data_IF_236537505836
#
_entry.id   IF_236537505836
#
_cell.length_a   1.000
_cell.length_b   1.000
_cell.length_c   1.000
_cell.angle_alpha   90.00
_cell.angle_beta   90.00
_cell.angle_gamma   90.00
#
_symmetry.space_group_name_H-M   'P 1'
#
loop_
_entity.id
_entity.type
_entity.pdbx_description
1 polymer ?
#
# COMPACT_ATOMS: atom_id res chain seq x y z
N UNK A 1 -1.84 18.49 7.20
CA UNK A 1 -0.67 17.66 6.36
C UNK A 1 -0.47 17.04 7.53
N UNK A 2 -0.08 15.72 7.44
CA UNK A 2 0.53 14.73 8.05
C UNK A 2 2.31 14.47 8.24
N UNK A 3 2.97 14.33 8.71
CA UNK A 3 4.25 14.00 8.69
C UNK A 3 4.63 12.48 8.81
N UNK A 4 5.64 12.11 7.96
CA UNK A 4 5.38 10.78 7.92
C UNK A 4 7.06 10.53 7.47
N UNK A 5 7.70 9.53 7.99
CA UNK A 5 8.96 9.11 7.85
C UNK A 5 9.47 8.44 7.27
N UNK A 6 9.99 8.01 5.96
CA UNK A 6 10.80 6.76 5.79
C UNK A 6 12.62 6.24 5.68
N UNK A 7 13.20 5.82 5.27
CA UNK A 7 14.46 5.44 5.58
C UNK A 7 15.06 7.00 4.69
N UNK A 8 14.70 7.74 3.80
CA UNK A 8 15.15 9.20 3.24
C UNK A 8 14.75 10.15 3.90
N UNK A 9 14.02 10.19 4.87
CA UNK A 9 13.80 11.32 5.91
C UNK A 9 12.19 11.59 5.98
N UNK A 10 11.57 12.86 6.36
CA UNK A 10 10.42 13.42 6.33
C UNK A 10 9.47 13.67 5.04
N UNK A 11 8.32 13.32 5.07
CA UNK A 11 7.12 13.59 4.35
C UNK A 11 5.93 14.36 4.43
N UNK A 12 5.78 14.80 3.90
CA UNK A 12 4.03 15.82 4.13
C UNK A 12 3.23 14.85 3.07
N UNK A 13 2.77 14.68 4.20
CA UNK A 13 1.60 13.92 3.29
C UNK A 13 0.15 14.48 3.53
N UNK A 14 -1.15 14.34 2.59
CA UNK A 14 -2.90 14.88 2.80
C UNK A 14 -3.15 13.63 4.09
N UNK A 15 -3.68 14.48 4.83
CA UNK A 15 -4.38 13.97 6.30
C UNK A 15 -5.27 12.38 5.61
N UNK A 16 -6.02 12.80 5.06
CA UNK A 16 -6.84 11.62 4.70
C UNK A 16 -5.82 10.72 3.69
N UNK A 17 -4.74 11.13 3.06
CA UNK A 17 -3.96 9.49 1.99
C UNK A 17 -4.10 8.42 3.25
N UNK A 18 -4.36 7.60 2.51
CA UNK A 18 -4.11 6.18 2.91
C UNK A 18 -2.29 5.93 2.27
N UNK A 19 -2.01 6.14 0.94
CA UNK A 19 -0.85 6.07 0.91
C UNK A 19 0.32 6.79 1.95
N UNK A 20 1.56 6.53 2.12
CA UNK A 20 2.47 7.27 2.54
C UNK A 20 3.44 7.63 2.17
N UNK A 21 4.46 7.57 3.37
CA UNK A 21 6.03 8.95 2.85
C UNK A 21 6.51 8.24 1.23
N UNK A 22 6.77 7.02 1.37
CA UNK A 22 7.36 6.20 -0.43
C UNK A 22 6.39 6.18 -1.61
N UNK A 23 5.12 6.76 -1.15
CA UNK A 23 4.32 7.06 -2.33
C UNK A 23 4.36 8.08 -2.80
N UNK A 24 4.47 9.54 -1.48
CA UNK A 24 4.58 10.73 -1.82
C UNK A 24 5.76 11.41 -2.20
N UNK A 25 7.02 10.48 -1.94
CA UNK A 25 8.40 10.38 -2.92
C UNK A 25 8.07 10.37 -4.13
N UNK A 26 7.80 9.13 -4.52
CA UNK A 26 7.03 8.62 -6.07
C UNK A 26 6.65 9.44 -6.90
N UNK A 27 5.58 10.09 -6.26
CA UNK A 27 5.12 11.45 -6.63
C UNK A 27 5.59 12.66 -7.17
N UNK A 28 6.38 13.26 -6.54
CA UNK A 28 7.26 14.05 -6.43
C UNK A 28 8.46 13.98 -7.37
N UNK A 29 8.72 12.60 -7.93
CA UNK A 29 10.17 12.63 -7.94
C UNK A 29 9.97 12.19 -9.69
N UNK A 30 8.71 11.71 -9.70
CA UNK A 30 8.22 11.35 -11.16
C UNK A 30 6.96 11.90 -11.27
N UNK A 31 6.47 13.41 -12.01
CA UNK A 31 5.62 14.25 -12.14
C UNK A 31 5.87 14.19 -13.71
N UNK A 32 5.69 12.84 -14.62
CA UNK A 32 6.20 13.27 -15.95
C UNK A 32 4.92 13.48 -17.07
N UNK A 33 3.87 12.42 -16.90
CA UNK A 33 2.91 12.37 -17.68
C UNK A 33 1.22 12.89 -17.06
N UNK A 34 1.19 13.06 -15.83
CA UNK A 34 -0.16 12.75 -15.28
C UNK A 34 -0.68 12.03 -14.89
N UNK A 35 -0.97 10.61 -15.78
CA UNK A 35 -1.64 9.45 -15.90
C UNK A 35 -1.13 8.93 -15.07
N UNK A 36 -1.80 8.00 -13.97
CA UNK A 36 -1.82 6.97 -13.36
C UNK A 36 -2.16 5.66 -13.42
N UNK A 37 -1.89 4.54 -13.06
CA UNK A 37 -1.79 3.25 -12.66
C UNK A 37 -3.49 2.98 -13.43
N UNK A 38 -3.73 1.78 -14.16
CA UNK A 38 -4.97 1.49 -14.11
C UNK A 38 -5.66 0.71 -13.47
N UNK A 39 -7.29 0.76 -13.35
CA UNK A 39 -7.74 0.06 -12.47
C UNK A 39 -7.77 -1.54 -13.02
N UNK A 40 -7.46 -1.82 -13.83
CA UNK A 40 -6.89 -3.40 -13.63
C UNK A 40 -5.49 -3.67 -12.85
N UNK A 41 -4.87 -2.58 -13.12
CA UNK A 41 -3.76 -3.13 -12.09
C UNK A 41 -4.11 -3.10 -11.19
N UNK A 42 -4.60 -1.99 -10.70
CA UNK A 42 -4.74 -1.76 -8.98
C UNK A 42 -5.42 -3.18 -8.59
N UNK A 43 -6.82 -3.95 -9.18
CA UNK A 43 -7.02 -5.04 -8.96
C UNK A 43 -6.31 -6.21 -8.75
N UNK A 44 -5.24 -5.76 -9.83
CA UNK A 44 -4.11 -7.09 -9.90
C UNK A 44 -3.58 -7.09 -8.61
N UNK A 45 -2.73 -6.27 -8.03
CA UNK A 45 -2.20 -5.55 -7.17
C UNK A 45 -2.96 -6.33 -5.82
N UNK A 46 -4.20 -5.54 -5.28
CA UNK A 46 -5.49 -5.99 -4.46
C UNK A 46 -5.08 -7.84 -4.81
N UNK A 47 -5.65 -8.06 -5.40
CA UNK A 47 -5.57 -9.53 -5.66
C UNK A 47 -4.15 -10.61 -4.96
N UNK A 48 -3.41 -9.93 -5.79
CA UNK A 48 -1.84 -10.36 -5.27
C UNK A 48 -1.81 -10.49 -4.05
N UNK A 49 -1.47 -9.20 -3.08
CA UNK A 49 -1.48 -9.33 -1.86
C UNK A 49 -2.68 -9.70 -0.39
N UNK A 50 -3.54 -10.05 -1.32
CA UNK A 50 -4.73 -11.15 -1.15
C UNK A 50 -4.60 -11.95 -0.62
N UNK A 51 -3.77 -12.88 -1.82
CA UNK A 51 -3.49 -13.93 -1.98
C UNK A 51 -1.92 -13.95 -1.25
N UNK A 52 -1.54 -13.14 -0.74
CA UNK A 52 0.11 -13.67 -0.21
C UNK A 52 -0.24 -13.18 1.43
N UNK A 53 -1.40 -12.34 1.58
CA UNK A 53 -1.89 -12.94 3.33
C UNK A 53 -2.07 -14.09 3.62
N UNK A 54 -3.03 -14.54 2.67
CA UNK A 54 -3.70 -16.09 2.92
C UNK A 54 -2.47 -16.79 3.06
N UNK A 55 -2.13 -17.21 2.31
CA UNK A 55 -0.23 -18.27 2.43
C UNK A 55 0.62 -17.93 3.41
N UNK A 56 0.58 -16.91 3.72
CA UNK A 56 1.65 -16.22 4.89
C UNK A 56 1.00 -16.55 6.17
N UNK A 57 -0.29 -16.16 6.08
CA UNK A 57 -1.03 -17.22 7.32
C UNK A 57 -0.73 -18.70 7.68
N UNK A 58 -1.06 -19.37 6.62
CA UNK A 58 -1.23 -20.65 6.03
C UNK A 58 0.18 -21.25 6.77
N UNK A 59 1.51 -20.57 6.45
CA UNK A 59 2.57 -20.95 6.83
C UNK A 59 3.20 -20.24 8.12
N UNK A 60 2.73 -19.99 8.98
CA UNK A 60 2.36 -19.26 10.50
C UNK A 60 3.05 -18.30 10.58
N UNK A 61 3.52 -17.40 9.44
CA UNK A 61 3.85 -16.27 9.46
C UNK A 61 3.02 -14.79 9.77
N UNK A 62 2.11 -15.48 10.02
CA UNK A 62 0.98 -14.06 9.93
C UNK A 62 -0.50 -14.48 11.11
N UNK A 63 -0.68 -13.78 12.03
CA UNK A 63 -1.65 -14.00 12.68
C UNK A 63 -3.08 -13.65 11.90
N UNK A 64 -4.09 -14.39 12.80
CA UNK A 64 -5.55 -14.31 12.29
C UNK A 64 -5.97 -13.17 12.14
N UNK A 65 -5.85 -12.00 13.44
CA UNK A 65 -6.15 -10.61 13.04
C UNK A 65 -5.64 -9.80 11.77
N UNK A 66 -4.69 -10.16 11.90
CA UNK A 66 -3.33 -9.31 10.68
C UNK A 66 -3.89 -9.66 9.03
N UNK A 67 -4.18 -11.07 9.21
CA UNK A 67 -4.27 -11.98 7.62
C UNK A 67 -6.08 -11.19 7.67
N UNK A 68 -6.54 -11.26 8.37
CA UNK A 68 -8.42 -10.87 8.35
C UNK A 68 -8.58 -9.52 8.04
N UNK A 69 -7.75 -8.11 8.59
CA UNK A 69 -7.61 -6.88 8.07
C UNK A 69 -7.07 -7.00 6.86
N UNK A 70 -5.99 -7.27 6.63
CA UNK A 70 -5.11 -7.51 5.20
C UNK A 70 -6.00 -8.03 3.90
N UNK A 71 -6.65 -8.99 4.61
CA UNK A 71 -8.00 -9.52 3.64
C UNK A 71 -9.13 -8.36 3.10
N UNK A 72 -9.45 -7.98 4.03
CA UNK A 72 -10.78 -6.93 4.10
C UNK A 72 -10.21 -5.62 3.26
N UNK A 73 -8.68 -5.29 4.13
CA UNK A 73 -8.28 -3.82 2.69
C UNK A 73 -8.09 -4.32 1.67
N UNK A 74 -7.07 -5.60 1.16
CA UNK A 74 -7.20 -6.04 -0.03
C UNK A 74 -8.80 -5.94 -0.79
N UNK A 75 -9.57 -6.46 -0.49
CA UNK A 75 -10.90 -6.83 -1.26
C UNK A 75 -11.23 -5.09 -1.25
N UNK A 76 -11.34 -4.30 -0.27
CA UNK A 76 -11.83 -2.81 -0.56
C UNK A 76 -10.93 -2.45 -1.77
N UNK A 77 -9.64 -2.75 -1.48
CA UNK A 77 -8.93 -2.09 -2.85
C UNK A 77 -9.08 -2.62 -4.28
N UNK A 78 -9.45 -4.07 -4.10
CA UNK A 78 -10.43 -4.53 -5.35
C UNK A 78 -11.23 -4.17 -5.66
N UNK A 79 -12.76 -3.87 -4.85
CA UNK A 79 -13.71 -3.32 -5.44
C UNK A 79 -13.89 -1.94 -5.72
N UNK A 80 -12.65 -1.42 -5.94
CA UNK A 80 -12.29 0.08 -6.56
C UNK A 80 -12.56 1.49 -5.20
N UNK A 81 -12.42 0.83 -4.09
CA UNK A 81 -12.47 1.84 -3.37
C UNK A 81 -11.69 2.86 -2.88
N UNK A 82 -10.57 2.55 -3.18
CA UNK A 82 -8.94 3.29 -3.16
C UNK A 82 -8.41 3.90 -4.63
N UNK A 83 -9.19 3.64 -5.12
CA UNK A 83 -8.74 3.89 -6.70
C UNK A 83 -7.92 5.48 -6.81
N UNK A 84 -8.58 6.17 -6.19
CA UNK A 84 -7.95 7.75 -6.36
C UNK A 84 -6.34 7.75 -5.43
N UNK A 85 -5.96 6.72 -4.30
CA UNK A 85 -5.43 6.53 -3.40
C UNK A 85 -4.03 6.10 -4.20
N UNK A 86 -4.09 6.18 -5.48
CA UNK A 86 -2.88 5.27 -6.20
C UNK A 86 -1.98 6.98 -7.20
N UNK A 87 -1.75 7.61 -6.88
CA UNK A 87 -1.02 8.77 -7.47
C UNK A 87 0.40 8.74 -8.19
N UNK A 88 0.59 7.56 -8.28
CA UNK A 88 2.10 7.32 -9.15
C UNK A 88 1.91 7.20 -10.51
N UNK A 89 2.99 8.17 -10.94
CA UNK A 89 2.49 8.44 -12.26
C UNK A 89 2.82 6.50 -13.24
N UNK A 90 2.45 6.46 -14.08
CA UNK A 90 2.99 5.40 -14.54
C UNK A 90 4.48 5.26 -15.05
N UNK A 91 4.62 6.57 -15.83
CA UNK A 91 5.90 6.12 -15.93
C UNK A 91 7.13 6.74 -14.73
N UNK A 92 7.32 5.40 -14.09
CA UNK A 92 7.82 5.20 -12.82
C UNK A 92 8.58 4.46 -13.08
N UNK A 93 9.94 4.19 -12.00
CA UNK A 93 10.86 3.18 -11.68
C UNK A 93 10.48 1.77 -12.92
N UNK A 94 11.43 0.96 -13.53
CA UNK A 94 11.09 0.29 -14.54
C UNK A 94 10.59 -1.03 -14.08
N UNK A 95 10.66 -1.10 -13.05
CA UNK A 95 10.29 -2.56 -12.03
C UNK A 95 9.18 -2.33 -11.65
N UNK A 96 8.26 -1.31 -11.57
CA UNK A 96 6.99 -1.32 -10.81
C UNK A 96 6.93 -0.98 -9.16
N UNK A 97 8.16 -0.60 -9.07
CA UNK A 97 8.65 -1.10 -7.25
C UNK A 97 7.66 0.20 -6.32
N UNK A 98 6.96 1.49 -7.43
CA UNK A 98 6.70 2.58 -6.57
C UNK A 98 4.93 2.42 -6.78
N UNK A 99 4.25 1.49 -7.46
CA UNK A 99 3.28 0.84 -7.57
C UNK A 99 2.92 -0.13 -6.24
N UNK A 100 3.96 -1.25 -6.49
CA UNK A 100 4.06 -2.60 -5.18
C UNK A 100 3.83 -1.35 -3.57
N UNK A 101 4.77 -0.52 -3.74
CA UNK A 101 5.11 0.29 -2.46
C UNK A 101 3.59 0.86 -2.06
N UNK A 102 3.02 1.90 -3.29
CA UNK A 102 1.68 2.48 -2.66
C UNK A 102 0.62 1.66 -2.36
N UNK A 103 0.25 0.35 -3.00
CA UNK A 103 -0.23 -0.85 -2.56
C UNK A 103 0.01 -0.90 -1.36
N UNK A 104 1.38 -1.11 -0.60
CA UNK A 104 1.71 -1.39 0.67
C UNK A 104 1.13 -0.75 1.79
N UNK A 105 1.68 0.59 1.51
CA UNK A 105 1.04 1.48 2.29
C UNK A 105 -0.28 1.80 2.68
N UNK A 106 -1.25 1.47 1.70
CA UNK A 106 -2.39 1.74 1.29
C UNK A 106 -2.77 0.46 2.54
N UNK A 107 -2.47 -0.91 2.15
CA UNK A 107 -3.00 -2.03 3.31
C UNK A 107 -2.23 -1.69 4.47
N UNK A 108 -1.14 -1.14 4.76
CA UNK A 108 -1.01 -0.93 6.10
C UNK A 108 -1.69 -0.09 6.98
N UNK A 109 -1.86 0.96 5.95
CA UNK A 109 -2.46 2.07 6.88
C UNK A 109 -4.21 1.14 7.26
N UNK A 110 -4.77 0.74 5.99
CA UNK A 110 -6.23 0.44 6.03
C UNK A 110 -6.20 -0.31 6.98
N UNK A 111 -5.56 -1.81 7.01
CA UNK A 111 -5.51 -2.61 7.64
C UNK A 111 -5.36 -2.32 9.72
N UNK A 112 -4.27 -1.20 9.76
CA UNK A 112 -3.91 -0.35 10.92
C UNK A 112 -5.44 -0.28 11.23
N UNK A 113 -6.40 0.94 10.71
CA UNK A 113 -7.24 1.32 10.97
C UNK A 113 -8.85 -0.11 11.32
N UNK A 114 -8.39 -0.63 10.79
CA UNK A 114 -9.10 -1.89 10.75
C UNK A 114 -9.61 -2.29 12.18
N UNK A 115 -7.84 -2.14 12.41
CA UNK A 115 -7.48 -3.10 14.04
C UNK A 115 -7.37 -1.94 15.16
N UNK A 116 -8.15 -1.12 14.77
CA UNK A 116 -8.04 -0.02 15.56
C UNK A 116 -6.82 1.07 15.57
N UNK A 117 -5.99 1.10 14.98
CA UNK A 117 -4.67 1.83 15.17
C UNK A 117 -5.10 3.04 14.09
N UNK A 118 -4.00 3.64 14.01
CA UNK A 118 -3.93 5.15 13.43
C UNK A 118 -3.36 5.10 11.98
N UNK A 119 -3.90 5.74 11.10
CA UNK A 119 -3.46 6.13 9.64
C UNK A 119 -1.84 6.52 9.85
N UNK A 120 -1.01 6.25 9.23
CA UNK A 120 0.48 6.70 9.18
C UNK A 120 1.47 5.76 10.32
N UNK A 121 1.05 5.28 11.27
CA UNK A 121 2.06 4.95 12.78
C UNK A 121 2.73 3.80 12.28
N UNK A 122 2.04 2.62 11.32
CA UNK A 122 2.53 1.48 10.88
C UNK A 122 1.86 0.88 12.20
N UNK A 123 1.58 0.84 13.15
CA UNK A 123 0.72 0.06 13.94
C UNK A 123 -0.68 -0.13 14.08
N UNK A 124 -1.00 -1.32 14.68
CA UNK A 124 -0.30 -2.18 14.38
C UNK A 124 0.12 -3.50 13.27
N UNK A 125 -0.03 -2.37 12.16
CA UNK A 125 0.05 -3.49 10.69
C UNK A 125 1.68 -2.72 10.28
N UNK A 126 2.15 -3.14 9.96
CA UNK A 126 3.33 -2.60 9.14
C UNK A 126 3.42 -3.80 7.86
N UNK A 127 3.51 -3.70 6.95
CA UNK A 127 3.66 -4.16 5.49
C UNK A 127 4.91 -3.82 4.71
N UNK A 128 5.60 -4.55 4.72
CA UNK A 128 6.76 -5.17 3.97
C UNK A 128 6.79 -6.52 2.89
N UNK A 129 5.76 -7.14 3.22
CA UNK A 129 5.67 -8.41 2.26
C UNK A 129 5.25 -8.41 1.20
N UNK A 130 5.90 -8.58 0.23
CA UNK A 130 6.00 -8.77 -1.19
C UNK A 130 5.43 -10.40 -1.47
N UNK A 131 4.71 -10.20 -2.54
CA UNK A 131 4.85 -11.92 -2.73
C UNK A 131 6.01 -12.44 -3.62
N UNK A 132 6.83 -11.77 -3.72
CA UNK A 132 8.15 -12.31 -4.23
C UNK A 132 9.30 -12.46 -3.04
N UNK A 133 9.76 -13.07 -3.06
CA UNK A 133 11.20 -13.19 -1.80
C UNK A 133 12.15 -11.93 -2.12
N UNK A 134 11.61 -11.32 -3.65
CA UNK A 134 12.68 -10.30 -4.03
C UNK A 134 12.52 -9.05 -4.20
N UNK A 135 11.39 -8.90 -3.80
CA UNK A 135 10.50 -7.45 -3.74
C UNK A 135 10.82 -6.91 -2.35
#
# INVERSE_FOLDING_TARGET
>A
MRKEKDSMGDMQIPDDAYYGAQTQRAVENFPISGITISKTMIQALGKIKRSAAIVNHELGLLDDDRKNAIVQASDEIIEGKFDSQFPVDIYQTGSGTSSNMNCNEILSNRASEIMGGKIGTKDPCLLYTSPSPRD
#
